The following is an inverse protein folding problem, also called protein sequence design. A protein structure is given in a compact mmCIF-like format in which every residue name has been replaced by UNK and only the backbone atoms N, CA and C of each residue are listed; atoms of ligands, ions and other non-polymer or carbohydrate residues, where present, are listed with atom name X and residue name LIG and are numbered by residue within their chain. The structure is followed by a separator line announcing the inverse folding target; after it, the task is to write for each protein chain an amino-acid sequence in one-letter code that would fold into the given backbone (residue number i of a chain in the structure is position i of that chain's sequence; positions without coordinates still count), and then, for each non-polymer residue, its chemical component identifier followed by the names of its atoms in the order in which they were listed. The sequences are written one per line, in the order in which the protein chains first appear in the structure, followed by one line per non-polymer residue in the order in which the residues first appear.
data_IF_905613434337
#
_entry.id   IF_905613434337
#
_cell.length_a   1.000
_cell.length_b   1.000
_cell.length_c   1.000
_cell.angle_alpha   90.00
_cell.angle_beta   90.00
_cell.angle_gamma   90.00
#
_symmetry.space_group_name_H-M   'P 1'
#
loop_
_entity.id
_entity.type
_entity.pdbx_description
1 polymer ?
#
# COMPACT_ATOMS: atom_id res chain seq x y z
N UNK A 1 -13.37 12.32 12.84
CA UNK A 1 -12.47 11.60 11.99
C UNK A 1 -12.94 10.94 10.24
N UNK A 2 -11.92 11.65 9.73
CA UNK A 2 -12.07 11.25 8.33
C UNK A 2 -11.14 10.17 8.11
N UNK A 3 -11.97 9.31 7.04
CA UNK A 3 -11.12 7.85 6.27
C UNK A 3 -11.01 8.31 4.87
N UNK A 4 -9.65 7.58 4.06
CA UNK A 4 -9.64 7.11 3.14
C UNK A 4 -9.67 5.75 3.16
N UNK A 5 -10.08 5.32 1.82
CA UNK A 5 -10.05 3.92 1.46
C UNK A 5 -9.02 4.56 -0.14
N UNK A 6 -7.79 3.05 0.64
CA UNK A 6 -6.88 2.84 -0.50
C UNK A 6 -6.73 1.52 -1.33
N UNK A 7 -6.03 1.22 -2.60
CA UNK A 7 -5.61 0.07 -3.23
C UNK A 7 -4.24 -0.27 -2.98
N UNK A 8 -3.97 -1.51 -2.52
CA UNK A 8 -2.73 -1.90 -2.25
C UNK A 8 -2.62 -2.97 -2.95
N UNK A 9 -1.85 -3.29 -4.13
CA UNK A 9 -2.35 -5.09 -4.41
C UNK A 9 -3.26 -5.84 -4.97
N UNK A 10 -4.43 -4.76 -5.54
CA UNK A 10 -5.69 -5.18 -5.46
C UNK A 10 -6.53 -5.65 -4.45
N UNK A 11 -5.98 -4.86 -3.10
CA UNK A 11 -6.57 -5.14 -1.86
C UNK A 11 -6.99 -4.03 -1.47
N UNK A 12 -8.18 -3.69 -0.88
CA UNK A 12 -8.79 -2.18 -0.28
C UNK A 12 -8.60 -2.31 0.81
N UNK A 13 -8.28 -0.87 1.37
CA UNK A 13 -7.19 -0.88 2.92
C UNK A 13 -8.17 0.33 3.60
N UNK A 14 -8.87 0.67 4.37
CA UNK A 14 -9.16 1.18 4.81
C UNK A 14 -8.53 2.41 6.18
N UNK A 15 -8.33 3.64 5.70
CA UNK A 15 -7.37 4.16 6.68
C UNK A 15 -7.91 5.31 7.30
N UNK A 16 -7.44 5.27 8.86
CA UNK A 16 -8.14 6.50 9.39
C UNK A 16 -7.19 7.56 9.15
N UNK A 17 -7.87 8.78 9.11
CA UNK A 17 -6.77 10.18 9.14
C UNK A 17 -7.49 11.36 9.52
N UNK A 18 -7.05 12.56 10.03
CA UNK A 18 -7.30 13.43 9.92
C UNK A 18 -7.62 14.58 8.88
N UNK A 19 -8.52 15.67 9.05
CA UNK A 19 -8.66 16.56 7.85
C UNK A 19 -7.68 16.83 7.22
N UNK A 20 -7.86 16.78 6.26
CA UNK A 20 -6.55 17.38 5.15
C UNK A 20 -5.29 16.59 4.97
N UNK A 21 -5.30 14.92 5.39
CA UNK A 21 -4.52 14.26 5.29
C UNK A 21 -4.90 13.09 4.02
N UNK A 22 -5.87 13.21 3.59
CA UNK A 22 -6.19 12.30 2.23
C UNK A 22 -5.43 11.93 1.63
N UNK A 23 -5.03 13.08 1.10
CA UNK A 23 -4.15 13.26 -0.06
C UNK A 23 -2.79 12.73 -0.18
N UNK A 24 -2.06 12.71 0.94
CA UNK A 24 -0.72 12.49 1.83
C UNK A 24 -0.89 11.74 1.97
N UNK A 25 -2.30 10.09 2.83
CA UNK A 25 -2.44 8.97 2.99
C UNK A 25 -2.62 7.84 0.79
N UNK A 26 -3.10 8.67 0.50
CA UNK A 26 -3.25 7.99 -0.55
C UNK A 26 -1.68 8.44 -1.79
N UNK A 27 -1.10 9.54 -1.89
CA UNK A 27 0.21 9.43 -2.17
C UNK A 27 1.29 8.39 -1.14
N UNK A 28 1.11 8.56 -0.20
CA UNK A 28 2.11 7.23 0.73
C UNK A 28 1.46 5.47 0.09
N UNK A 29 0.21 5.36 -0.01
CA UNK A 29 -0.32 3.70 -0.44
C UNK A 29 0.04 3.63 -2.09
N UNK A 30 -0.10 5.14 -3.20
CA UNK A 30 0.27 4.60 -4.46
C UNK A 30 1.74 3.88 -4.76
N UNK A 31 2.86 5.30 -4.00
CA UNK A 31 4.51 4.65 -3.67
C UNK A 31 4.31 3.39 -3.41
N UNK A 32 3.64 2.73 -2.17
CA UNK A 32 3.89 1.88 -1.38
C UNK A 32 3.20 0.68 -2.41
N UNK A 33 2.33 0.65 -3.19
CA UNK A 33 1.86 -0.35 -4.18
C UNK A 33 2.63 -0.43 -5.36
N UNK A 34 3.56 0.74 -5.56
CA UNK A 34 4.56 0.24 -6.69
C UNK A 34 5.74 -0.40 -6.53
N UNK A 35 6.01 -0.22 -4.80
CA UNK A 35 6.94 -1.08 -4.14
C UNK A 35 6.46 -2.58 -3.85
N UNK A 36 5.42 -3.17 -3.67
CA UNK A 36 4.80 -4.12 -3.72
C UNK A 36 5.03 -4.74 -5.31
N UNK A 37 4.17 -3.89 -6.41
CA UNK A 37 4.66 -4.61 -7.85
C UNK A 37 5.98 -4.73 -7.62
N UNK A 38 6.59 -3.92 -8.06
CA UNK A 38 8.26 -3.99 -8.25
C UNK A 38 8.79 -5.48 -7.57
N UNK A 39 8.65 -5.25 -6.09
CA UNK A 39 8.99 -6.90 -5.42
C UNK A 39 8.19 -8.36 -6.41
N UNK A 40 7.02 -7.99 -6.85
CA UNK A 40 6.06 -9.20 -7.16
C UNK A 40 7.34 -9.75 -8.73
N UNK A 41 7.48 -8.47 -9.36
CA UNK A 41 8.42 -8.45 -10.56
C UNK A 41 9.66 -9.22 -9.99
N UNK A 42 10.25 -8.93 -9.40
CA UNK A 42 11.64 -9.42 -9.08
C UNK A 42 11.63 -10.68 -8.43
N UNK A 43 10.77 -10.97 -7.46
CA UNK A 43 10.85 -12.75 -6.67
C UNK A 43 9.92 -13.52 -7.43
N UNK A 44 8.93 -13.05 -8.05
CA UNK A 44 8.27 -13.88 -8.59
C UNK A 44 6.59 -14.56 -7.84
N UNK A 45 5.89 -15.07 -7.87
CA UNK A 45 4.36 -15.40 -6.94
C UNK A 45 4.81 -16.28 -5.64
N UNK A 46 5.91 -15.56 -4.88
CA UNK A 46 5.74 -15.35 -3.46
C UNK A 46 4.52 -15.07 -2.92
N UNK A 47 4.47 -15.43 -1.99
CA UNK A 47 2.78 -15.62 -1.55
C UNK A 47 2.16 -13.83 -1.06
N UNK A 48 1.40 -12.92 -1.69
CA UNK A 48 1.41 -11.67 -1.79
C UNK A 48 1.57 -11.20 -0.64
N UNK A 49 1.14 -11.42 0.64
CA UNK A 49 1.31 -10.87 2.34
C UNK A 49 2.91 -10.48 2.60
N UNK A 50 3.76 -11.79 2.19
CA UNK A 50 4.69 -11.65 2.42
C UNK A 50 5.51 -10.51 1.63
N UNK A 51 4.91 -10.29 0.07
CA UNK A 51 5.59 -9.25 -0.52
C UNK A 51 5.02 -7.71 0.40
N UNK A 52 4.01 -8.03 0.27
CA UNK A 52 3.19 -6.41 1.23
C UNK A 52 4.37 -6.31 2.16
N UNK A 53 4.38 -7.25 3.33
CA UNK A 53 4.87 -7.05 4.70
C UNK A 53 7.13 -6.56 4.13
N UNK A 54 7.46 -7.22 3.29
CA UNK A 54 8.66 -6.68 2.83
C UNK A 54 8.96 -5.53 2.48
N UNK A 55 8.12 -5.07 1.51
CA UNK A 55 7.53 -3.74 0.88
C UNK A 55 7.31 -2.36 2.17
N UNK A 56 6.67 -2.62 3.22
CA UNK A 56 6.99 -2.17 4.72
C UNK A 56 7.87 -1.81 5.46
N UNK A 57 8.89 -2.66 5.34
CA UNK A 57 10.25 -3.23 6.45
C UNK A 57 11.24 -2.25 5.73
N UNK A 58 11.39 -2.36 4.41
CA UNK A 58 13.03 -1.59 3.51
C UNK A 58 12.27 -0.14 3.03
#
# INVERSE_FOLDING_TARGET
MAQVTVSIDGKQYRMACDEGQEEHLIDLAERFDRYVSHLKDSFGEIGDQRLTVMAGIM
#
